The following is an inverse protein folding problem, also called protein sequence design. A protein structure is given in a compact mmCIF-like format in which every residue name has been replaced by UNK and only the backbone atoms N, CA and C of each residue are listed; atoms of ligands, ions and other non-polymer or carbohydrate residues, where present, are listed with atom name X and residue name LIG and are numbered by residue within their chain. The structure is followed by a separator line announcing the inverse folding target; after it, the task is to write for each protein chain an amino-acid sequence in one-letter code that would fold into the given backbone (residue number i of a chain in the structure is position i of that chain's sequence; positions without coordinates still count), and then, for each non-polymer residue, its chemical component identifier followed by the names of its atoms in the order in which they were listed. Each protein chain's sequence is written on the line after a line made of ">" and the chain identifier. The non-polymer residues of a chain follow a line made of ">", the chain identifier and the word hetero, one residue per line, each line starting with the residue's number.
data_IF_584492392532
#
_entry.id   IF_584492392532
#
_cell.length_a   1.000
_cell.length_b   1.000
_cell.length_c   1.000
_cell.angle_alpha   90.00
_cell.angle_beta   90.00
_cell.angle_gamma   90.00
#
_symmetry.space_group_name_H-M   'P 1'
#
loop_
_entity.id
_entity.type
_entity.pdbx_description
1 polymer ?
#
# COMPACT_ATOMS: atom_id res chain seq x y z
N UNK A 1 19.09 33.95 2.34
CA UNK A 1 18.19 33.14 2.42
C UNK A 1 17.05 32.68 1.13
N UNK A 2 16.90 31.82 1.07
CA UNK A 2 16.39 31.90 -0.11
C UNK A 2 15.45 30.99 0.06
N UNK A 3 13.80 31.19 -0.57
CA UNK A 3 12.65 30.83 -0.04
C UNK A 3 12.35 29.95 -0.68
N UNK A 4 12.27 28.51 -0.29
CA UNK A 4 11.76 27.30 -0.87
C UNK A 4 10.21 27.44 -0.94
N UNK A 5 9.51 27.37 -1.98
CA UNK A 5 8.53 27.81 -2.40
C UNK A 5 7.90 26.46 -2.68
N UNK A 6 7.31 25.40 -1.81
CA UNK A 6 6.59 24.24 -2.12
C UNK A 6 5.63 24.60 -2.96
N UNK A 7 5.14 24.54 -4.22
CA UNK A 7 3.82 24.58 -4.58
C UNK A 7 3.44 23.30 -4.83
N UNK A 8 2.26 23.31 -3.83
CA UNK A 8 1.66 22.15 -3.65
C UNK A 8 0.56 22.19 -4.73
N UNK A 9 0.57 22.28 -5.85
CA UNK A 9 -0.09 22.61 -6.83
C UNK A 9 -0.95 21.39 -7.26
N UNK A 10 -2.17 20.46 -6.72
CA UNK A 10 -2.60 19.95 -7.18
C UNK A 10 -2.18 18.79 -8.55
N UNK A 11 -1.10 18.08 -7.63
CA UNK A 11 -0.72 16.93 -8.64
C UNK A 11 -2.09 15.97 -8.70
N UNK A 12 -2.59 15.84 -9.48
CA UNK A 12 -3.68 14.51 -9.54
C UNK A 12 -2.22 13.09 -9.39
N UNK A 13 -2.20 13.11 -8.09
CA UNK A 13 -0.94 11.53 -7.63
C UNK A 13 -1.85 10.52 -9.00
N UNK A 14 -1.23 10.08 -9.44
CA UNK A 14 -2.22 8.66 -10.15
C UNK A 14 -1.80 7.68 -8.97
N UNK A 15 -3.16 7.57 -8.44
CA UNK A 15 -3.14 6.86 -7.12
C UNK A 15 -3.87 5.20 -7.58
N UNK A 16 -2.50 4.21 -7.10
CA UNK A 16 -3.51 3.05 -7.22
C UNK A 16 -3.66 2.07 -6.28
N UNK A 17 -5.36 1.98 -6.60
CA UNK A 17 -5.84 0.77 -5.43
C UNK A 17 -5.39 -0.32 -5.51
N UNK A 18 -4.45 -0.98 -4.31
CA UNK A 18 -3.94 -2.08 -4.61
C UNK A 18 -4.65 -3.44 -3.62
N UNK A 19 -4.97 -4.39 -4.08
CA UNK A 19 -5.23 -5.80 -3.41
C UNK A 19 -4.02 -6.11 -2.33
N UNK A 20 -4.11 -6.71 -1.58
CA UNK A 20 -4.01 -7.63 -0.20
C UNK A 20 -3.94 -9.09 0.12
N UNK A 21 -3.07 -9.87 0.24
CA UNK A 21 -3.43 -11.20 0.66
C UNK A 21 -2.39 -11.11 1.55
N UNK A 22 -2.36 -12.21 2.41
CA UNK A 22 -1.38 -13.17 3.51
C UNK A 22 -0.91 -14.36 3.32
N UNK A 23 0.62 -13.94 3.24
CA UNK A 23 0.89 -15.59 2.54
C UNK A 23 2.04 -15.76 4.01
N UNK A 24 1.35 -16.54 5.34
CA UNK A 24 2.24 -16.67 6.52
C UNK A 24 2.54 -15.46 7.24
N UNK A 25 3.71 -14.84 7.32
CA UNK A 25 4.46 -13.79 8.25
C UNK A 25 4.23 -12.46 6.89
N UNK A 26 4.15 -12.69 5.57
CA UNK A 26 4.45 -11.64 4.80
C UNK A 26 2.54 -11.32 4.07
N UNK A 27 2.75 -9.95 3.97
CA UNK A 27 1.48 -9.38 3.42
C UNK A 27 2.06 -8.47 2.50
N UNK A 28 0.91 -9.13 1.20
CA UNK A 28 1.77 -9.16 -0.61
C UNK A 28 0.50 -8.00 -0.59
N UNK A 29 1.14 -6.95 -1.37
CA UNK A 29 0.12 -6.07 -2.26
C UNK A 29 0.41 -6.36 -3.63
N UNK A 30 -0.62 -6.17 -4.40
CA UNK A 30 -0.56 -6.22 -6.01
C UNK A 30 -1.17 -4.70 -6.70
N UNK A 31 -1.75 -4.85 -7.63
CA UNK A 31 -1.94 -3.76 -8.39
C UNK A 31 -2.76 -4.31 -9.79
N UNK A 32 -3.51 -4.09 -10.19
CA UNK A 32 -4.58 -4.60 -11.12
C UNK A 32 -3.95 -3.79 -12.10
N UNK A 33 -3.33 -2.62 -12.17
CA UNK A 33 -3.21 -1.88 -13.27
C UNK A 33 -1.32 -1.78 -13.32
N UNK A 34 -0.35 -2.14 -12.48
CA UNK A 34 0.78 -2.31 -12.83
C UNK A 34 1.19 -4.37 -12.45
N UNK A 35 1.23 -4.87 -13.38
CA UNK A 35 1.24 -6.53 -13.46
C UNK A 35 2.53 -7.12 -12.60
N UNK A 36 3.47 -6.68 -12.82
CA UNK A 36 4.84 -6.02 -12.58
C UNK A 36 5.37 -5.60 -11.05
N UNK A 37 4.06 -4.86 -10.24
CA UNK A 37 4.37 -4.09 -8.92
C UNK A 37 4.32 -5.29 -8.23
N UNK A 38 4.62 -5.47 -7.38
CA UNK A 38 4.53 -6.17 -6.15
C UNK A 38 5.48 -5.04 -4.16
N UNK A 39 4.83 -5.51 -3.74
CA UNK A 39 4.94 -4.84 -2.31
C UNK A 39 4.74 -5.82 -1.37
N UNK A 40 5.81 -6.28 -0.95
CA UNK A 40 6.02 -7.50 0.29
C UNK A 40 6.20 -6.40 1.94
N UNK A 41 5.05 -7.12 2.72
CA UNK A 41 5.37 -5.96 4.37
C UNK A 41 5.20 -7.33 5.20
N UNK A 42 6.55 -7.84 5.69
CA UNK A 42 6.21 -8.94 7.30
C UNK A 42 5.68 -8.15 8.34
N UNK A 43 4.48 -8.53 8.38
CA UNK A 43 3.73 -7.80 9.34
C UNK A 43 4.68 -8.03 11.39
N UNK A 44 5.35 -9.30 11.46
CA UNK A 44 5.75 -9.44 12.38
C UNK A 44 7.11 -8.57 12.49
N UNK A 45 8.15 -8.58 11.75
CA UNK A 45 8.96 -7.99 11.82
C UNK A 45 9.37 -6.61 11.09
N UNK A 46 8.54 -5.70 10.37
CA UNK A 46 8.08 -4.74 9.61
C UNK A 46 8.69 -4.82 8.14
N UNK A 47 9.66 -5.90 7.81
CA UNK A 47 10.35 -5.86 6.80
C UNK A 47 9.45 -5.85 5.63
N UNK A 48 10.33 -5.05 4.72
CA UNK A 48 9.36 -4.29 3.41
C UNK A 48 10.54 -5.14 2.23
N UNK A 49 9.82 -4.97 0.95
CA UNK A 49 10.39 -5.26 -0.37
C UNK A 49 9.38 -4.81 -1.25
N UNK A 50 10.11 -3.97 -2.04
CA UNK A 50 8.90 -3.98 -3.33
C UNK A 50 9.60 -4.26 -4.66
N UNK A 51 9.04 -4.17 -5.55
CA UNK A 51 9.36 -4.81 -7.02
C UNK A 51 8.49 -4.24 -8.12
N UNK A 52 9.36 -3.38 -8.63
CA UNK A 52 8.63 -2.73 -9.85
C UNK A 52 7.95 -1.00 -9.32
N UNK A 53 8.51 -0.57 -8.62
CA UNK A 53 7.84 0.64 -8.14
C UNK A 53 7.47 1.95 -8.82
N UNK A 54 6.73 2.11 -9.82
CA UNK A 54 6.96 3.25 -10.74
C UNK A 54 6.60 4.88 -9.55
N UNK A 55 7.70 5.33 -10.33
CA UNK A 55 7.92 6.80 -8.97
C UNK A 55 6.85 7.53 -9.00
N UNK A 56 6.34 7.47 -9.54
CA UNK A 56 4.92 8.24 -10.48
C UNK A 56 3.86 7.89 -10.15
N UNK A 57 3.49 7.00 -9.64
CA UNK A 57 2.48 6.29 -9.19
C UNK A 57 2.46 5.85 -7.56
N UNK A 58 1.60 6.42 -7.14
CA UNK A 58 1.40 6.01 -5.95
C UNK A 58 0.36 5.02 -5.34
N UNK A 59 0.91 3.99 -5.07
CA UNK A 59 0.13 2.64 -4.73
C UNK A 59 -0.03 2.78 -3.17
N UNK A 60 -1.55 2.78 -2.81
CA UNK A 60 -2.05 2.87 -1.56
C UNK A 60 -2.71 1.26 -1.85
N UNK A 61 -2.96 0.86 -0.08
CA UNK A 61 -3.76 -0.52 0.10
C UNK A 61 -3.56 -0.05 1.62
N UNK A 62 -4.48 -1.11 2.46
CA UNK A 62 -4.57 -1.72 3.23
C UNK A 62 -4.93 -3.15 3.84
N UNK A 63 -4.14 -3.55 4.79
CA UNK A 63 -4.78 -5.16 4.68
C UNK A 63 -5.56 -5.12 6.24
N UNK A 64 -6.54 -5.76 5.94
CA UNK A 64 -7.47 -5.64 7.20
C UNK A 64 -6.97 -7.46 7.86
N UNK A 65 -6.75 -8.04 8.75
CA UNK A 65 -6.69 -9.34 9.28
C UNK A 65 -8.03 -9.62 9.14
N UNK A 66 -8.33 -10.89 8.99
CA UNK A 66 -9.40 -11.92 8.74
C UNK A 66 -9.98 -11.87 10.71
N UNK A 67 -9.35 -11.84 11.73
CA UNK A 67 -9.67 -12.07 12.41
C UNK A 67 -10.26 -10.24 13.42
N UNK A 68 -10.04 -9.38 12.73
CA UNK A 68 -10.34 -8.10 12.95
C UNK A 68 -11.93 -7.78 12.30
N UNK A 69 -11.41 -8.09 10.91
CA UNK A 69 -12.92 -7.95 10.34
C UNK A 69 -13.88 -9.09 10.37
N UNK A 70 -13.73 -10.35 11.39
CA UNK A 70 -14.54 -11.17 11.62
C UNK A 70 -15.54 -9.85 12.92
N UNK A 71 -14.65 -9.78 13.75
CA UNK A 71 -14.79 -8.93 15.14
C UNK A 71 -15.38 -7.70 14.70
N UNK A 72 -15.11 -6.82 13.75
CA UNK A 72 -15.87 -5.24 13.29
C UNK A 72 -17.56 -5.77 13.05
N UNK A 73 -17.76 -7.56 12.42
CA UNK A 73 -18.78 -7.67 11.81
C UNK A 73 -19.89 -8.23 12.90
N UNK A 74 -19.19 -8.28 14.04
CA UNK A 74 -19.97 -9.01 15.34
C UNK A 74 -19.93 -7.81 16.65
N UNK A 75 -19.70 -6.42 16.24
CA UNK A 75 -19.96 -5.17 17.03
C UNK A 75 -21.37 -4.79 16.60
N UNK A 76 -22.63 -5.48 17.30
CA UNK A 76 -23.70 -4.11 17.28
C UNK A 76 -23.56 -3.13 18.63
#
# INVERSE_FOLDING_TARGET
>A
MENLQFNLGNQSTNQHVCQSQREGDWIIFTCSKCPDYERRVNWRTGQMSVRHGLLDVAHIGTHLPSEIAYALRHIN
#
